data_IF_107245133950
#
_entry.id   IF_107245133950
#
_cell.length_a   1.000
_cell.length_b   1.000
_cell.length_c   1.000
_cell.angle_alpha   90.00
_cell.angle_beta   90.00
_cell.angle_gamma   90.00
#
_symmetry.space_group_name_H-M   'P 1'
#
loop_
_entity.id
_entity.type
_entity.pdbx_description
1 polymer ?
#
# COMPACT_ATOMS: atom_id res chain seq x y z
N UNK A 1 -15.48 -25.58 -5.77
CA UNK A 1 -14.29 -25.00 -7.16
C UNK A 1 -15.03 -23.73 -7.56
N UNK A 2 -14.59 -22.79 -7.33
CA UNK A 2 -15.26 -21.76 -7.63
C UNK A 2 -13.96 -21.62 -8.90
N UNK A 3 -14.55 -21.34 -10.07
CA UNK A 3 -13.86 -20.74 -11.36
C UNK A 3 -12.91 -19.37 -11.11
N UNK A 4 -12.31 -19.26 -11.12
CA UNK A 4 -10.80 -18.04 -10.86
C UNK A 4 -10.46 -17.99 -12.94
N UNK A 5 -10.80 -17.38 -13.59
CA UNK A 5 -10.50 -16.93 -14.82
C UNK A 5 -9.06 -16.03 -14.75
N UNK A 6 -7.81 -16.31 -15.51
CA UNK A 6 -6.71 -15.45 -15.21
C UNK A 6 -7.18 -14.48 -16.33
N UNK A 7 -7.50 -13.08 -15.96
CA UNK A 7 -7.74 -11.74 -16.34
C UNK A 7 -6.75 -11.55 -16.49
N UNK A 8 -5.98 -11.17 -17.63
CA UNK A 8 -4.63 -10.06 -18.08
C UNK A 8 -4.59 -8.55 -17.03
N UNK A 9 -3.40 -8.45 -16.54
CA UNK A 9 -3.49 -7.33 -16.10
C UNK A 9 -3.98 -6.28 -16.85
N UNK A 10 -5.56 -5.83 -16.68
CA UNK A 10 -6.14 -4.73 -17.72
C UNK A 10 -6.15 -3.16 -17.05
N UNK A 11 -5.96 -3.18 -15.57
CA UNK A 11 -5.98 -1.88 -14.92
C UNK A 11 -4.77 -1.23 -14.52
N UNK A 12 -3.96 -0.40 -14.91
CA UNK A 12 -2.51 0.11 -14.99
C UNK A 12 -2.80 1.76 -15.42
N UNK A 13 -2.17 2.36 -14.67
CA UNK A 13 -2.69 3.84 -15.10
C UNK A 13 -1.93 5.10 -14.17
N UNK A 14 -1.67 6.34 -14.26
CA UNK A 14 -2.02 7.37 -13.74
C UNK A 14 -2.64 8.00 -12.93
N UNK A 15 -2.97 8.22 -11.58
CA UNK A 15 -3.82 9.14 -11.57
C UNK A 15 -3.65 10.91 -11.47
N UNK A 16 -4.52 11.49 -12.00
CA UNK A 16 -4.49 12.99 -12.35
C UNK A 16 -5.38 13.54 -10.97
N UNK A 17 -4.64 14.40 -10.52
CA UNK A 17 -3.51 15.20 -10.50
C UNK A 17 -2.24 14.90 -9.66
N UNK A 18 -2.22 13.80 -8.68
CA UNK A 18 -1.18 13.76 -8.03
C UNK A 18 -0.36 13.01 -8.37
N UNK A 19 -0.30 12.10 -9.77
CA UNK A 19 0.65 11.21 -10.07
C UNK A 19 0.95 9.97 -9.65
N UNK A 20 -0.01 9.34 -8.83
CA UNK A 20 -0.05 7.95 -8.33
C UNK A 20 -0.16 6.82 -9.32
N UNK A 21 0.90 6.23 -9.30
CA UNK A 21 0.74 4.98 -10.65
C UNK A 21 0.11 3.80 -9.67
N UNK A 22 -0.71 2.98 -10.70
CA UNK A 22 -2.09 1.91 -10.19
C UNK A 22 -1.79 1.27 -10.89
N UNK A 23 -1.55 -0.31 -10.14
CA UNK A 23 -1.53 -1.50 -10.90
C UNK A 23 -2.35 -2.63 -10.24
N UNK A 24 -3.49 -2.77 -11.30
CA UNK A 24 -4.24 -4.03 -10.09
C UNK A 24 -3.73 -5.53 -10.75
N UNK A 25 -3.57 -6.56 -10.14
CA UNK A 25 -2.83 -7.45 -10.61
C UNK A 25 -3.91 -8.71 -9.92
N UNK A 26 -3.07 -9.78 -10.79
CA UNK A 26 -4.04 -11.05 -10.11
C UNK A 26 -3.06 -11.34 -8.76
N UNK A 27 -4.20 -11.83 -7.69
CA UNK A 27 -3.52 -12.33 -6.07
C UNK A 27 -2.46 -13.23 -5.97
N UNK A 28 -1.88 -14.32 -7.19
CA UNK A 28 -1.29 -15.27 -7.35
C UNK A 28 0.05 -15.25 -8.37
N UNK A 29 -0.09 -13.41 -8.47
CA UNK A 29 1.25 -13.08 -8.96
C UNK A 29 2.64 -13.77 -7.90
N UNK A 30 3.65 -14.04 -8.41
CA UNK A 30 4.80 -14.04 -7.72
C UNK A 30 5.38 -12.53 -7.03
N UNK A 31 5.81 -12.61 -5.93
CA UNK A 31 5.76 -11.13 -5.33
C UNK A 31 7.32 -11.01 -5.36
N UNK A 32 8.26 -11.61 -6.31
CA UNK A 32 9.49 -11.23 -6.45
C UNK A 32 9.64 -10.55 -7.84
N UNK A 33 8.42 -11.36 -8.98
CA UNK A 33 8.05 -10.58 -10.13
C UNK A 33 7.64 -9.23 -9.83
N UNK A 34 6.69 -8.96 -8.83
CA UNK A 34 6.65 -7.41 -8.74
C UNK A 34 7.17 -7.01 -7.59
N UNK A 35 7.86 -6.93 -7.13
CA UNK A 35 9.37 -6.33 -6.50
C UNK A 35 10.40 -6.26 -7.73
N UNK A 36 10.69 -6.81 -8.81
CA UNK A 36 11.61 -6.13 -9.91
C UNK A 36 10.81 -5.21 -10.57
N UNK A 37 9.50 -5.57 -10.79
CA UNK A 37 8.93 -4.73 -11.72
C UNK A 37 9.15 -3.00 -10.90
N UNK A 38 8.70 -3.04 -9.90
CA UNK A 38 8.25 -2.09 -9.07
C UNK A 38 10.16 -1.35 -8.65
N UNK A 39 11.39 -2.00 -8.46
CA UNK A 39 12.69 -1.89 -9.04
C UNK A 39 12.99 -1.06 -10.49
N UNK A 40 12.26 -1.46 -11.00
CA UNK A 40 12.57 -0.82 -12.57
C UNK A 40 11.52 0.33 -12.61
N UNK A 41 10.49 0.47 -12.10
CA UNK A 41 9.92 1.93 -12.26
C UNK A 41 10.96 2.79 -11.52
N UNK A 42 11.63 2.29 -10.28
CA UNK A 42 12.14 3.19 -9.58
C UNK A 42 13.56 3.69 -9.43
N UNK A 43 13.94 3.49 -11.68
CA UNK A 43 15.26 3.54 -11.86
C UNK A 43 15.88 2.64 -11.65
N UNK A 44 15.94 1.11 -11.21
CA UNK A 44 16.51 0.31 -10.53
C UNK A 44 17.26 0.85 -9.12
N UNK A 45 16.58 1.85 -8.23
CA UNK A 45 16.92 1.91 -7.59
C UNK A 45 15.87 1.02 -6.61
N UNK A 46 16.73 0.21 -5.38
CA UNK A 46 16.49 -0.89 -4.54
C UNK A 46 16.32 -0.20 -3.52
N UNK A 47 15.44 -0.13 -2.54
CA UNK A 47 15.32 0.34 -0.97
C UNK A 47 16.71 -0.67 -0.13
N UNK A 48 17.08 0.36 0.76
CA UNK A 48 18.01 -0.32 1.48
C UNK A 48 17.27 -0.50 2.97
N UNK A 49 16.18 -0.04 3.45
CA UNK A 49 14.79 -0.21 4.60
C UNK A 49 13.78 -0.57 4.10
N UNK A 50 12.88 -1.07 4.54
CA UNK A 50 11.78 -1.17 3.96
C UNK A 50 10.63 -0.80 5.63
N UNK A 51 9.76 0.04 5.67
CA UNK A 51 9.00 1.10 6.21
C UNK A 51 7.75 0.65 6.39
N UNK A 52 7.59 -0.78 7.00
CA UNK A 52 5.83 -1.28 6.76
C UNK A 52 5.11 -0.55 7.73
N UNK A 53 4.21 0.45 7.32
CA UNK A 53 3.45 0.91 8.08
C UNK A 53 1.84 0.20 8.95
N UNK A 54 1.35 0.05 9.38
CA UNK A 54 0.38 -0.77 10.12
C UNK A 54 -0.20 0.35 11.19
N UNK A 55 -1.79 0.25 11.15
CA UNK A 55 -2.39 1.40 12.19
C UNK A 55 -4.18 0.82 12.19
N UNK A 56 -4.82 1.75 12.76
CA UNK A 56 -6.58 1.02 12.43
C UNK A 56 -6.64 1.78 11.12
N UNK A 57 -7.42 0.57 10.56
CA UNK A 57 -8.62 0.78 9.50
C UNK A 57 -9.30 2.00 9.49
N UNK A 58 -10.14 2.49 10.89
CA UNK A 58 -10.81 3.67 11.54
C UNK A 58 -10.22 4.65 11.30
N UNK A 59 -10.29 5.81 11.05
CA UNK A 59 -9.84 7.55 11.99
C UNK A 59 -9.61 7.14 13.73
N UNK A 60 -8.46 7.24 14.31
CA UNK A 60 -8.06 7.42 15.49
C UNK A 60 -8.17 8.47 15.94
N UNK A 61 -8.88 8.64 16.95
CA UNK A 61 -8.73 9.96 17.73
C UNK A 61 -7.55 10.22 18.53
N UNK A 62 -6.32 11.07 17.94
CA UNK A 62 -5.09 11.28 18.40
C UNK A 62 -4.81 12.69 18.11
N UNK A 63 -3.82 13.13 18.82
CA UNK A 63 -3.38 14.10 18.83
C UNK A 63 -2.94 14.89 17.63
N UNK A 64 -3.00 16.03 17.32
CA UNK A 64 -2.51 16.80 15.86
C UNK A 64 -1.14 16.55 15.95
N UNK A 65 -0.76 16.78 17.55
CA UNK A 65 1.21 17.06 17.29
C UNK A 65 1.45 15.37 17.54
N UNK A 66 0.82 14.16 17.48
CA UNK A 66 1.14 13.15 17.40
C UNK A 66 1.37 12.96 16.00
N UNK A 67 0.51 12.79 15.43
CA UNK A 67 -0.03 12.91 13.96
C UNK A 67 1.18 13.69 13.07
N UNK A 68 1.79 15.02 13.92
CA UNK A 68 2.91 15.23 12.89
C UNK A 68 4.28 14.80 13.24
N UNK A 69 4.10 14.49 14.31
CA UNK A 69 5.28 13.76 14.27
C UNK A 69 5.78 12.43 14.28
N UNK A 70 4.41 11.42 14.21
CA UNK A 70 4.76 10.34 13.18
C UNK A 70 5.03 10.51 11.60
N UNK A 71 4.17 11.24 11.49
CA UNK A 71 4.43 11.48 9.85
C UNK A 71 6.16 11.94 9.58
N UNK A 72 6.46 13.17 10.42
CA UNK A 72 7.56 13.87 10.28
C UNK A 72 8.66 12.44 10.60
N UNK A 73 8.57 11.70 11.47
CA UNK A 73 9.74 10.47 11.92
C UNK A 73 9.98 9.53 10.77
N UNK A 74 8.38 9.10 10.31
CA UNK A 74 8.57 8.56 8.83
C UNK A 74 9.08 8.55 7.69
N UNK A 75 8.63 9.81 7.41
CA UNK A 75 9.11 10.81 6.19
C UNK A 75 10.48 10.84 6.26
N UNK A 76 11.10 10.98 7.26
CA UNK A 76 12.35 11.43 7.41
C UNK A 76 13.18 10.06 7.76
N UNK A 77 13.04 9.14 8.04
CA UNK A 77 13.72 7.82 8.50
C UNK A 77 13.35 7.41 6.87
N UNK A 78 12.50 7.79 5.99
CA UNK A 78 12.78 7.25 5.02
C UNK A 78 13.30 8.08 3.49
N UNK A 79 13.41 9.08 3.79
CA UNK A 79 14.25 9.98 3.10
C UNK A 79 15.78 9.91 3.96
N UNK A 80 16.17 9.46 5.02
CA UNK A 80 17.58 9.42 5.04
C UNK A 80 18.06 7.95 4.83
N UNK A 81 17.52 6.64 4.92
CA UNK A 81 17.83 5.77 4.82
C UNK A 81 17.69 5.30 3.42
N UNK A 82 17.17 5.73 2.38
CA UNK A 82 16.82 5.41 0.72
C UNK A 82 15.65 4.29 1.28
N UNK A 83 14.61 4.54 2.17
CA UNK A 83 13.81 3.39 2.47
C UNK A 83 12.09 3.48 1.41
N UNK A 84 11.84 2.38 1.42
CA UNK A 84 10.08 2.24 1.06
C UNK A 84 9.43 2.15 1.59
N UNK A 85 8.10 3.17 1.51
CA UNK A 85 7.71 3.09 2.46
C UNK A 85 5.81 2.12 2.37
N UNK A 86 5.54 1.61 2.82
CA UNK A 86 4.56 0.56 2.86
C UNK A 86 3.50 0.70 3.50
N UNK A 87 2.17 0.89 2.81
CA UNK A 87 1.01 0.83 4.05
C UNK A 87 -0.10 0.15 3.38
N UNK A 88 -1.42 0.24 3.59
CA UNK A 88 -2.49 -0.54 3.36
C UNK A 88 -3.33 0.34 1.82
N UNK A 89 -2.51 1.27 2.08
CA UNK A 89 -3.35 1.88 0.51
C UNK A 89 -4.34 2.11 -0.04
N UNK A 90 -5.26 2.22 1.09
CA UNK A 90 -6.93 3.12 1.47
C UNK A 90 -6.57 4.20 2.04
N UNK A 91 -7.87 5.13 1.31
CA UNK A 91 -7.79 6.70 1.62
C UNK A 91 -8.30 6.55 3.50
N UNK A 92 -8.10 6.16 4.15
CA UNK A 92 -8.31 5.55 5.71
C UNK A 92 -6.76 5.38 6.54
N UNK A 93 -7.71 6.37 8.24
CA UNK A 93 -6.48 5.79 8.91
C UNK A 93 -5.12 5.94 8.84
N UNK A 94 -4.44 5.16 9.33
CA UNK A 94 -2.48 5.53 9.14
C UNK A 94 -2.14 5.47 7.62
N UNK A 95 -2.77 5.33 6.73
CA UNK A 95 -2.41 5.10 5.55
C UNK A 95 -2.62 6.24 4.64
N UNK A 96 -4.03 6.89 5.12
CA UNK A 96 -4.20 8.34 4.84
C UNK A 96 -3.33 9.42 5.50
N UNK A 97 -3.23 9.07 6.80
CA UNK A 97 -1.96 10.25 7.58
C UNK A 97 -0.54 10.12 6.77
N UNK A 98 0.04 8.97 6.10
CA UNK A 98 1.32 9.04 5.54
C UNK A 98 0.60 9.11 4.33
N UNK A 99 -0.09 9.68 3.54
CA UNK A 99 -0.48 9.95 2.01
C UNK A 99 -0.16 11.53 1.84
N UNK A 100 -0.99 12.22 3.24
CA UNK A 100 -1.35 13.73 3.59
C UNK A 100 0.50 13.89 3.72
N UNK A 101 0.77 13.21 4.86
CA UNK A 101 2.05 13.53 5.05
C UNK A 101 3.22 14.29 3.86
N UNK A 102 3.01 12.95 3.10
CA UNK A 102 4.01 12.75 2.00
C UNK A 102 3.63 14.07 0.79
N UNK A 103 2.06 14.54 0.59
CA UNK A 103 1.70 15.66 -0.41
C UNK A 103 2.17 16.80 0.50
N UNK A 104 1.96 16.98 1.75
CA UNK A 104 2.42 18.46 2.29
C UNK A 104 4.00 18.32 2.32
N UNK A 105 4.52 17.18 2.46
CA UNK A 105 6.55 17.09 1.96
C UNK A 105 6.83 17.87 0.88
N UNK A 106 6.16 17.25 0.04
CA UNK A 106 6.34 17.64 -1.54
C UNK A 106 5.95 18.74 -2.24
N UNK A 107 5.11 19.62 -1.42
CA UNK A 107 4.91 21.16 -1.82
C UNK A 107 5.71 21.67 -1.10
N UNK A 108 6.61 21.40 0.47
CA UNK A 108 7.41 22.28 1.26
C UNK A 108 8.76 22.56 0.75
N UNK A 109 9.25 21.28 -0.33
CA UNK A 109 10.51 20.61 -0.35
C UNK A 109 10.83 21.40 -2.47
N UNK A 110 12.07 22.28 -1.96
CA UNK A 110 12.18 22.75 -3.41
C UNK A 110 12.83 21.48 -4.77
N UNK A 111 12.99 20.84 -3.90
CA UNK A 111 13.48 18.93 -4.92
C UNK A 111 12.44 17.91 -4.61
N UNK A 112 12.24 17.64 -5.80
CA UNK A 112 11.30 16.15 -5.54
C UNK A 112 11.66 15.79 -4.78
N UNK A 113 10.42 15.25 -3.68
CA UNK A 113 10.85 13.80 -2.42
C UNK A 113 10.97 12.95 -3.20
N UNK A 114 12.08 11.99 -3.21
CA UNK A 114 12.39 11.11 -3.47
C UNK A 114 11.82 9.56 -2.98
N UNK A 115 10.92 9.69 -1.53
CA UNK A 115 10.51 8.65 -1.20
C UNK A 115 9.64 8.07 -2.15
N UNK A 116 9.70 6.84 -1.64
CA UNK A 116 8.26 5.44 -2.56
C UNK A 116 8.12 5.41 -1.60
N UNK A 117 6.18 5.95 -1.85
CA UNK A 117 5.48 5.07 -0.20
C UNK A 117 4.23 4.41 -1.53
N UNK A 118 4.02 3.11 -1.29
CA UNK A 118 3.79 2.11 -2.02
C UNK A 118 2.17 1.46 -1.21
N UNK A 119 1.15 1.85 -1.42
CA UNK A 119 0.17 1.13 -0.64
C UNK A 119 -0.68 0.36 -1.74
N UNK A 120 -0.87 -0.73 -1.14
CA UNK A 120 -0.97 -2.41 -1.40
C UNK A 120 -2.61 -2.46 -0.91
N UNK A 121 -3.95 -2.91 -1.80
CA UNK A 121 -5.10 -2.98 -0.84
C UNK A 121 -5.40 -4.03 -1.94
N UNK A 122 -6.60 -4.44 -1.69
CA UNK A 122 -7.69 -5.78 -2.53
C UNK A 122 -8.42 -5.28 -3.56
N UNK A 123 -7.93 -5.54 -4.85
CA UNK A 123 -9.40 -4.41 -5.51
C UNK A 123 -10.86 -5.00 -5.47
N UNK A 124 -10.84 -6.23 -4.40
CA UNK A 124 -12.48 -6.54 -3.97
C UNK A 124 -12.82 -5.24 -3.05
N UNK A 125 -12.21 -4.63 -2.24
CA UNK A 125 -12.91 -3.83 -1.55
C UNK A 125 -12.91 -2.30 -1.77
N UNK A 126 -12.36 -1.68 -3.06
CA UNK A 126 -12.40 -0.50 -3.34
C UNK A 126 -13.81 0.06 -4.05
N UNK A 127 -14.50 0.99 -3.53
CA UNK A 127 -15.78 1.53 -3.93
C UNK A 127 -15.71 1.27 -5.98
N UNK A 128 -17.08 1.02 -6.15
CA UNK A 128 -17.25 1.17 -7.44
C UNK A 128 -16.99 2.45 -8.31
N UNK A 129 -16.70 3.72 -7.28
CA UNK A 129 -16.46 5.09 -7.59
C UNK A 129 -15.80 4.96 -8.20
N UNK A 130 -14.17 4.05 -7.27
CA UNK A 130 -13.16 4.74 -7.92
C UNK A 130 -12.40 3.48 -8.54
N UNK A 131 -12.96 2.35 -8.70
CA UNK A 131 -12.83 1.05 -9.73
C UNK A 131 -13.34 2.10 -10.85
N UNK A 132 -14.29 2.69 -11.35
CA UNK A 132 -14.46 3.15 -12.18
C UNK A 132 -13.86 4.36 -13.23
N UNK A 133 -13.28 5.00 -12.09
CA UNK A 133 -12.27 6.26 -12.40
C UNK A 133 -11.02 5.28 -12.66
N UNK A 134 -9.90 4.13 -11.91
CA UNK A 134 -9.25 3.67 -12.05
C UNK A 134 -9.12 3.05 -13.60
N UNK A 135 -10.16 2.67 -13.91
CA UNK A 135 -10.46 2.30 -15.13
C UNK A 135 -10.46 3.29 -16.16
N UNK A 136 -11.45 4.79 -16.03
CA UNK A 136 -11.28 5.32 -17.11
C UNK A 136 -10.00 6.49 -17.01
N UNK A 137 -8.65 6.45 -16.17
CA UNK A 137 -7.61 6.66 -16.21
C UNK A 137 -6.53 5.77 -16.43
N UNK A 138 -6.83 4.53 -17.35
CA UNK A 138 -5.94 3.21 -17.87
C UNK A 138 -5.81 3.49 -18.80
N UNK A 139 -4.58 2.82 -19.49
CA UNK A 139 -4.13 3.58 -20.48
C UNK A 139 -4.72 2.40 -21.72
N UNK A 140 -5.00 1.86 -21.39
CA UNK A 140 -5.63 0.65 -22.71
C UNK A 140 -6.60 -0.21 -21.87
N UNK A 141 -7.63 -0.29 -22.07
CA UNK A 141 -9.31 -1.16 -22.97
C UNK A 141 -10.52 -0.96 -22.39
N UNK A 142 -11.30 -1.61 -23.00
CA UNK A 142 -12.91 -1.37 -22.75
C UNK A 142 -13.72 -1.50 -22.18
N UNK A 143 -14.63 -1.25 -21.44
CA UNK A 143 -15.04 -1.30 -20.21
C UNK A 143 -15.91 -2.17 -19.86
N UNK A 144 -16.32 -2.88 -21.03
CA UNK A 144 -17.27 -4.06 -21.38
C UNK A 144 -16.83 -5.47 -20.66
N UNK A 145 -15.93 -5.82 -19.95
CA UNK A 145 -15.38 -7.25 -19.30
C UNK A 145 -15.66 -7.35 -18.23
N UNK A 146 -15.94 -6.23 -17.11
CA UNK A 146 -15.49 -6.37 -15.77
C UNK A 146 -17.35 -5.77 -15.36
N UNK A 147 -18.28 -5.82 -15.63
CA UNK A 147 -19.23 -5.66 -15.32
C UNK A 147 -19.83 -6.93 -14.51
N UNK A 148 -19.72 -7.44 -13.23
CA UNK A 148 -20.01 -8.22 -12.47
C UNK A 148 -20.87 -7.74 -11.89
N UNK A 149 -22.29 -8.05 -11.94
CA UNK A 149 -23.31 -7.61 -11.39
C UNK A 149 -23.70 -7.49 -9.55
N UNK A 150 -23.50 -6.89 -9.30
CA UNK A 150 -22.77 -6.83 -7.60
C UNK A 150 -24.41 -7.32 -6.86
N UNK A 151 -24.62 -8.27 -6.07
CA UNK A 151 -26.19 -8.07 -5.93
C UNK A 151 -26.19 -6.92 -4.63
N UNK A 152 -27.42 -6.32 -4.96
CA UNK A 152 -28.13 -5.30 -3.87
C UNK A 152 -27.58 -5.08 -2.22
N UNK A 153 -27.45 -6.49 -2.31
CA UNK A 153 -27.33 -6.88 -0.71
C UNK A 153 -25.93 -7.26 -0.10
N UNK A 154 -24.76 -6.42 -1.14
CA UNK A 154 -23.51 -6.73 -0.89
C UNK A 154 -23.52 -5.55 0.62
N UNK A 155 -22.98 -5.60 1.32
CA UNK A 155 -22.71 -4.81 2.64
C UNK A 155 -21.64 -3.58 1.88
N UNK A 156 -22.12 -2.92 1.78
CA UNK A 156 -21.57 -1.61 0.77
C UNK A 156 -20.56 -1.03 1.13
N UNK A 157 -19.58 -1.66 -0.48
CA UNK A 157 -17.80 -0.78 -0.91
C UNK A 157 -17.54 0.25 -0.29
N UNK A 158 -17.04 0.23 1.15
CA UNK A 158 -16.34 1.77 1.73
C UNK A 158 -15.23 2.41 1.52
N UNK A 159 -14.25 1.30 0.61
CA UNK A 159 -12.53 2.09 0.65
C UNK A 159 -12.30 3.20 -0.13
N UNK A 160 -11.92 4.03 -0.54
CA UNK A 160 -11.30 4.27 -1.51
C UNK A 160 -9.60 4.46 -1.33
N UNK A 161 -8.52 4.61 -2.60
CA UNK A 161 -7.53 4.33 -2.74
C UNK A 161 -6.92 5.51 -2.21
N UNK A 162 -5.58 5.52 -1.47
CA UNK A 162 -5.02 6.70 -0.85
C UNK A 162 -4.01 7.57 -2.47
N UNK A 163 -4.56 8.58 -2.72
CA UNK A 163 -4.03 8.99 -4.40
C UNK A 163 -2.52 9.96 -4.05
N UNK A 164 -2.30 10.14 -2.44
CA UNK A 164 -0.76 10.96 -2.52
C UNK A 164 0.28 10.24 -2.57
N UNK A 165 0.02 8.77 -2.55
CA UNK A 165 1.15 7.88 -2.77
C UNK A 165 1.91 7.82 -3.91
N UNK A 166 2.89 7.63 -4.25
CA UNK A 166 3.71 7.10 -5.27
C UNK A 166 2.92 5.79 -5.86
N UNK A 167 2.21 4.69 -5.61
CA UNK A 167 2.51 3.50 -5.74
C UNK A 167 0.76 2.65 -5.46
N UNK A 168 -0.06 2.36 -6.19
CA UNK A 168 -1.14 1.43 -5.65
C UNK A 168 -1.29 0.30 -5.98
N UNK A 169 -1.25 -0.17 -5.31
CA UNK A 169 -0.97 -1.74 -5.91
C UNK A 169 -2.25 -2.53 -5.38
N UNK A 170 -3.25 -3.09 -6.55
CA UNK A 170 -4.71 -3.56 -5.95
C UNK A 170 -4.60 -5.26 -6.17
N UNK A 171 -4.59 -6.21 -5.68
CA UNK A 171 -4.41 -7.37 -5.58
C UNK A 171 -5.67 -7.69 -5.71
N UNK A 172 -6.10 -8.51 -7.16
CA UNK A 172 -7.32 -9.03 -7.18
C UNK A 172 -7.08 -10.49 -7.42
N UNK A 173 -8.41 -11.04 -6.47
CA UNK A 173 -8.75 -12.69 -6.58
C UNK A 173 -10.12 -12.59 -6.96
N UNK A 174 -10.56 -12.49 -7.58
CA UNK A 174 -12.17 -12.25 -8.35
C UNK A 174 -13.20 -12.24 -7.10
N UNK A 175 -13.14 -12.01 -5.53
CA UNK A 175 -13.83 -12.30 -4.65
C UNK A 175 -13.67 -10.66 -4.28
N UNK A 176 -14.89 -10.17 -3.84
CA UNK A 176 -14.95 -9.47 -3.27
C UNK A 176 -15.02 -9.02 -1.61
N UNK A 177 -14.89 -8.10 -0.98
CA UNK A 177 -13.95 -7.88 0.82
C UNK A 177 -13.83 -9.09 0.87
N UNK A 178 -12.75 -9.20 0.29
CA UNK A 178 -11.34 -10.28 0.92
C UNK A 178 -10.42 -9.48 1.32
N UNK A 179 -9.69 -9.44 2.02
CA UNK A 179 -8.75 -8.39 2.97
C UNK A 179 -7.39 -9.50 2.78
N UNK A 180 -7.31 -9.04 1.72
CA UNK A 180 -5.42 -10.00 1.35
C UNK A 180 -4.27 -9.44 2.03
N UNK A 181 -4.57 -7.78 1.63
CA UNK A 181 -3.59 -7.12 1.69
C UNK A 181 -2.09 -6.95 3.02
N UNK A 182 -2.60 -7.16 3.48
CA UNK A 182 -1.67 -7.52 4.71
C UNK A 182 -0.19 -9.00 4.37
N UNK A 183 -0.69 -9.73 3.94
CA UNK A 183 -0.53 -11.66 3.87
C UNK A 183 -0.05 -10.90 2.53
N UNK A 184 0.02 -10.39 1.27
CA UNK A 184 0.78 -9.81 0.07
C UNK A 184 1.69 -9.02 0.38
N UNK A 185 1.31 -7.66 1.21
CA UNK A 185 2.12 -7.19 2.19
C UNK A 185 3.96 -8.15 2.60
N UNK A 186 3.33 -8.39 3.38
CA UNK A 186 4.17 -9.44 3.75
C UNK A 186 5.39 -10.25 3.06
N UNK A 187 4.23 -11.04 1.77
CA UNK A 187 5.31 -11.52 1.22
C UNK A 187 6.42 -11.04 -0.14
N UNK A 188 5.29 -9.88 -0.20
CA UNK A 188 6.15 -8.59 -0.96
C UNK A 188 7.55 -7.84 -0.63
N UNK A 189 7.67 -7.66 0.89
CA UNK A 189 8.61 -7.81 2.04
C UNK A 189 9.75 -8.57 1.84
N UNK A 190 9.22 -9.53 2.12
CA UNK A 190 9.98 -11.25 1.96
C UNK A 190 10.77 -11.07 0.34
N UNK A 191 10.23 -10.62 -0.37
CA UNK A 191 10.75 -10.49 -1.41
C UNK A 191 11.99 -9.87 -1.90
N UNK A 192 11.62 -8.33 -1.32
CA UNK A 192 12.74 -7.83 -1.27
C UNK A 192 14.03 -7.76 -0.58
N UNK A 193 13.51 -8.30 0.53
CA UNK A 193 14.96 -8.90 1.23
C UNK A 193 15.28 -10.11 1.37
N UNK A 194 14.74 -11.03 0.24
CA UNK A 194 15.42 -12.16 -0.63
C UNK A 194 16.66 -11.44 -1.70
N UNK A 195 16.00 -10.33 -2.09
CA UNK A 195 16.88 -9.61 -3.27
C UNK A 195 18.26 -9.67 -2.83
N UNK A 196 19.46 -10.36 -3.10
CA UNK A 196 20.20 -9.85 -3.07
C UNK A 196 21.63 -9.59 -4.20
N UNK A 197 20.78 -9.27 -5.28
CA UNK A 197 21.60 -9.21 -6.10
C UNK A 197 22.60 -7.76 -6.20
N UNK A 198 23.35 -7.96 -6.77
CA UNK A 198 24.68 -6.69 -6.58
C UNK A 198 25.15 -6.59 -4.82
N UNK A 199 24.89 -7.42 -4.16
CA UNK A 199 24.91 -7.48 -2.32
C UNK A 199 24.29 -6.70 -2.12
N UNK A 200 23.31 -6.39 -2.33
CA UNK A 200 22.46 -5.10 -2.28
C UNK A 200 21.88 -6.22 -0.55
N UNK A 201 21.39 -5.36 0.47
CA UNK A 201 20.70 -5.96 1.45
C UNK A 201 19.78 -4.79 2.03
N UNK A 202 18.40 -5.49 2.12
CA UNK A 202 17.17 -4.84 2.39
C UNK A 202 16.38 -4.82 3.53
N UNK A 203 16.41 -3.83 4.54
CA UNK A 203 16.08 -4.39 6.10
C UNK A 203 14.94 -4.08 6.03
N UNK A 204 13.79 -5.07 6.85
CA UNK A 204 12.45 -4.80 7.08
C UNK A 204 12.49 -4.10 8.74
N UNK A 205 11.32 -2.68 8.61
CA UNK A 205 10.86 -2.26 9.92
C UNK A 205 9.51 -2.83 9.64
N UNK A 206 8.63 -2.77 10.99
CA UNK A 206 7.14 -2.38 11.05
C UNK A 206 7.04 -1.77 11.99
N UNK A 207 6.11 -0.91 11.76
CA UNK A 207 5.82 0.65 12.62
C UNK A 207 4.52 0.59 12.58
N UNK A 208 4.02 0.18 13.90
CA UNK A 208 2.50 0.25 14.02
C UNK A 208 1.81 1.33 14.99
N UNK A 209 1.35 2.26 14.61
CA UNK A 209 0.27 3.00 14.90
C UNK A 209 -1.06 3.13 15.07
N UNK A 210 -1.36 2.50 16.73
CA UNK A 210 -2.44 2.11 17.36
C UNK A 210 -2.76 0.73 16.91
N UNK A 211 -3.48 -0.33 17.19
CA UNK A 211 -3.97 -1.29 16.74
C UNK A 211 -5.20 -2.02 16.73
N UNK A 212 -5.95 -2.62 15.70
CA UNK A 212 -6.27 -4.07 16.33
C UNK A 212 -6.27 -5.15 15.59
N UNK A 213 -7.49 -6.03 16.29
CA UNK A 213 -7.18 -7.70 16.08
C UNK A 213 -6.32 -8.03 15.09
N UNK A 214 -6.34 -7.90 13.59
CA UNK A 214 -5.54 -7.64 12.44
C UNK A 214 -4.12 -6.88 12.74
N UNK A 215 -3.89 -6.54 13.25
CA UNK A 215 -2.49 -5.77 13.73
C UNK A 215 -1.80 -6.48 14.07
N UNK A 216 -2.38 -7.42 15.46
CA UNK A 216 -1.75 -8.25 16.14
C UNK A 216 -1.60 -9.25 15.47
N UNK A 217 -2.05 -9.93 14.49
CA UNK A 217 -1.73 -11.35 13.49
C UNK A 217 -0.14 -10.89 12.94
N UNK A 218 -0.08 -9.48 12.40
CA UNK A 218 0.97 -9.04 11.65
C UNK A 218 2.17 -8.63 12.64
N UNK A 219 1.90 -8.09 13.96
CA UNK A 219 2.98 -7.93 15.04
C UNK A 219 3.32 -9.59 15.30
N UNK A 220 2.33 -10.80 15.83
CA UNK A 220 2.72 -12.24 15.60
C UNK A 220 3.71 -12.56 15.46
N UNK A 221 3.24 -12.34 13.85
CA UNK A 221 4.10 -12.59 12.65
C UNK A 221 5.63 -11.88 12.39
N UNK A 222 5.34 -10.71 12.99
CA UNK A 222 7.00 -10.17 12.81
C UNK A 222 8.20 -10.55 13.52
N UNK A 223 7.23 -10.73 14.97
CA UNK A 223 7.67 -11.44 16.22
C UNK A 223 8.53 -12.63 16.19
N UNK A 224 8.08 -13.71 15.26
CA UNK A 224 8.54 -14.52 15.20
C UNK A 224 9.48 -14.93 13.94
N UNK A 225 9.49 -13.53 13.35
CA UNK A 225 10.40 -13.52 12.02
C UNK A 225 11.55 -12.83 11.98
N UNK A 226 11.50 -12.53 13.99
CA UNK A 226 12.74 -11.60 14.73
C UNK A 226 12.75 -10.40 13.60
N UNK A 227 11.86 -9.59 13.06
CA UNK A 227 11.92 -8.39 12.18
C UNK A 227 11.68 -7.61 13.30
N UNK A 228 12.68 -6.33 13.30
CA UNK A 228 12.49 -4.99 13.91
C UNK A 228 10.75 -4.46 14.44
N UNK A 229 10.55 -4.21 14.85
CA UNK A 229 9.10 -3.41 15.59
C UNK A 229 9.00 -1.95 16.44
N UNK A 230 7.95 -1.26 16.16
CA UNK A 230 8.46 0.39 16.78
C UNK A 230 6.66 0.40 16.88
N UNK A 231 6.48 -0.13 18.07
CA UNK A 231 4.85 0.39 18.59
C UNK A 231 4.79 1.85 18.87
N UNK A 232 4.05 2.88 18.63
CA UNK A 232 3.65 3.81 18.53
C UNK A 232 2.59 4.04 19.66
N UNK A 233 2.47 4.39 20.34
CA UNK A 233 1.14 3.80 21.59
C UNK A 233 0.14 5.49 21.73
N UNK A 234 -0.56 5.32 20.98
CA UNK A 234 -1.75 6.57 21.17
C UNK A 234 -2.70 6.16 22.62
N UNK A 235 -2.45 7.17 23.16
CA UNK A 235 -3.23 7.50 24.58
C UNK A 235 -4.22 8.17 24.17
N UNK A 236 -5.62 6.98 24.53
CA UNK A 236 -7.00 7.47 24.33
C UNK A 236 -7.05 7.99 25.25
N UNK A 237 -8.18 9.36 25.20
CA UNK A 237 -8.38 9.98 26.44
C UNK A 237 -9.98 9.35 26.96
#
# INVERSE_FOLDING_TARGET
MKYSVEVPINVFGILKPTGCKFLRIDNRLPMEDLYQFIVEDCDRQKPALILSVYGGAKYFTTTERLEKEIIRGVIHAATMANAWILTAGIDNGISKLVGEGISHYRLLQEYPLTVKCIGMTTWGTINEDTRLELKSSSSRFPTSLCQRQIPDDAQEYKETIERNHTHCILFDGGKLNEYLSDAHRDKFVIAACKDTHNDHICFPVTIMVEGGLGSLEVLENDLKAKRPIVLIQVRIK
#
